data_IF_251652923490
#
_entry.id   IF_251652923490
#
_cell.length_a   1.000
_cell.length_b   1.000
_cell.length_c   1.000
_cell.angle_alpha   90.00
_cell.angle_beta   90.00
_cell.angle_gamma   90.00
#
_symmetry.space_group_name_H-M   'P 1'
#
loop_
_entity.id
_entity.type
_entity.pdbx_description
1 polymer ?
#
# COMPACT_ATOMS: atom_id res chain seq x y z
N UNK A 1 -7.75 7.63 -13.65
CA UNK A 1 -7.89 8.47 -12.74
C UNK A 1 -6.89 9.52 -13.53
N UNK A 2 -6.56 10.94 -12.91
CA UNK A 2 -6.14 11.94 -13.16
C UNK A 2 -4.85 11.86 -12.87
N UNK A 3 -3.46 12.23 -13.22
CA UNK A 3 -2.29 12.68 -12.46
C UNK A 3 -2.22 13.54 -11.43
N UNK A 4 -2.82 14.19 -10.47
CA UNK A 4 -2.63 15.28 -9.88
C UNK A 4 -1.98 14.84 -8.46
N UNK A 5 -1.21 16.10 -8.01
CA UNK A 5 -0.55 16.51 -6.50
C UNK A 5 -1.34 15.72 -5.30
N UNK A 6 -2.56 15.57 -5.84
CA UNK A 6 -3.51 15.58 -4.19
C UNK A 6 -3.64 13.49 -4.57
N UNK A 7 -3.55 12.86 -5.49
CA UNK A 7 -3.58 11.89 -5.50
C UNK A 7 -2.52 10.47 -6.10
N UNK A 8 -1.25 11.48 -6.20
CA UNK A 8 0.03 10.57 -5.99
C UNK A 8 0.65 10.38 -5.13
N UNK A 9 1.12 9.67 -4.73
CA UNK A 9 2.07 8.85 -3.35
C UNK A 9 2.85 8.45 -3.75
N UNK A 10 4.19 8.73 -3.33
CA UNK A 10 5.86 7.96 -3.66
C UNK A 10 5.36 6.20 -2.87
N UNK A 11 6.10 5.58 -3.55
CA UNK A 11 5.92 4.41 -2.81
C UNK A 11 6.73 3.42 -3.31
N UNK A 12 7.13 2.24 -2.85
CA UNK A 12 8.30 1.50 -3.21
C UNK A 12 7.38 0.32 -4.13
N UNK A 13 8.90 -0.07 -5.06
CA UNK A 13 7.79 -1.15 -5.64
C UNK A 13 7.27 -2.51 -5.47
N UNK A 14 7.75 -2.95 -4.24
CA UNK A 14 6.86 -4.20 -3.59
C UNK A 14 5.40 -3.81 -3.16
N UNK A 15 5.32 -2.49 -2.30
CA UNK A 15 4.04 -2.13 -2.24
C UNK A 15 3.36 -1.88 -3.16
N UNK A 16 3.68 -1.12 -4.18
CA UNK A 16 2.81 -0.91 -5.33
C UNK A 16 2.13 -1.78 -5.62
N UNK A 17 2.93 -3.07 -5.67
CA UNK A 17 2.73 -4.21 -6.75
C UNK A 17 1.54 -5.19 -6.00
N UNK A 18 1.96 -5.33 -4.44
CA UNK A 18 0.92 -5.69 -3.49
C UNK A 18 -0.08 -5.17 -3.77
N UNK A 19 -0.41 -3.74 -3.43
CA UNK A 19 -1.67 -2.83 -3.18
C UNK A 19 -2.55 -3.10 -4.12
N UNK A 20 -1.88 -3.32 -5.57
CA UNK A 20 -2.35 -3.67 -7.10
C UNK A 20 -2.78 -4.88 -6.84
N UNK A 21 -2.49 -6.07 -6.49
CA UNK A 21 -3.20 -7.57 -6.44
C UNK A 21 -3.93 -8.09 -5.44
N UNK A 22 -3.67 -7.50 -4.21
CA UNK A 22 -4.56 -7.72 -3.15
C UNK A 22 -5.68 -7.56 -3.03
N UNK A 23 -6.57 -8.68 -2.34
CA UNK A 23 -8.01 -7.84 -2.04
C UNK A 23 -7.97 -6.72 -0.64
N UNK A 24 -8.69 -5.60 -0.63
CA UNK A 24 -8.71 -4.57 0.27
C UNK A 24 -8.56 -5.17 1.71
N UNK A 25 -9.08 -6.65 2.20
CA UNK A 25 -8.67 -7.28 3.29
C UNK A 25 -7.37 -7.68 3.81
N UNK A 26 -6.69 -8.34 2.33
CA UNK A 26 -5.57 -8.80 2.38
C UNK A 26 -4.45 -7.65 2.53
N UNK A 27 -5.01 -6.31 1.85
CA UNK A 27 -4.04 -4.68 1.93
C UNK A 27 -4.07 -4.72 3.45
N UNK A 28 -4.85 -4.33 4.19
CA UNK A 28 -5.38 -4.14 5.82
C UNK A 28 -4.67 -5.12 6.13
N UNK A 29 -4.43 -5.90 6.22
CA UNK A 29 -3.65 -7.31 6.87
C UNK A 29 -2.40 -7.21 6.66
N UNK A 30 -2.21 -6.38 5.49
CA UNK A 30 -0.32 -6.34 5.46
C UNK A 30 0.08 -5.15 6.16
N UNK A 31 -0.77 -4.22 6.11
CA UNK A 31 -0.13 -2.79 6.48
C UNK A 31 -0.51 -3.05 8.05
N UNK A 32 -1.52 -4.15 8.44
CA UNK A 32 -1.27 -3.98 10.11
C UNK A 32 -0.12 -4.64 10.70
N UNK A 33 0.50 -5.63 10.22
CA UNK A 33 1.95 -6.81 9.86
C UNK A 33 2.77 -5.76 10.03
N UNK A 34 2.84 -4.83 8.98
CA UNK A 34 3.90 -3.86 9.16
C UNK A 34 3.59 -3.02 10.35
N UNK A 35 2.85 -2.35 10.71
CA UNK A 35 2.65 -1.27 11.55
C UNK A 35 3.48 -1.96 12.89
N UNK A 36 2.85 -3.46 13.53
CA UNK A 36 3.33 -4.44 14.67
C UNK A 36 4.77 -4.54 14.13
N UNK A 37 5.45 -4.46 13.70
CA UNK A 37 6.99 -5.39 13.44
C UNK A 37 7.47 -3.84 13.46
N UNK A 38 6.98 -2.66 14.36
CA UNK A 38 7.81 -1.82 14.64
C UNK A 38 8.49 -2.09 15.73
N UNK A 39 9.63 -2.60 15.92
CA UNK A 39 10.56 -2.41 17.08
C UNK A 39 11.16 -1.33 17.44
#
# INVERSE_FOLDING_TARGET
>A
GRSTKDNLVPCCKACNTKKKNALPVEWEEYMDHLATKKA
#
